data_IF_991045353989
#
_entry.id   IF_991045353989
#
_cell.length_a   1.000
_cell.length_b   1.000
_cell.length_c   1.000
_cell.angle_alpha   90.00
_cell.angle_beta   90.00
_cell.angle_gamma   90.00
#
_symmetry.space_group_name_H-M   'P 1'
#
loop_
_entity.id
_entity.type
_entity.pdbx_description
1 polymer ?
#
# COMPACT_ATOMS: atom_id res chain seq x y z
N UNK A 1 -14.43 26.15 67.92
CA UNK A 1 -15.68 25.60 67.85
C UNK A 1 -16.21 24.32 67.43
N UNK A 2 -16.82 23.30 68.12
CA UNK A 2 -17.06 22.05 67.90
C UNK A 2 -17.30 21.80 66.37
N UNK A 3 -16.70 20.55 65.97
CA UNK A 3 -16.53 19.64 65.26
C UNK A 3 -18.23 18.97 65.74
N UNK A 4 -18.74 18.12 64.64
CA UNK A 4 -19.68 17.24 64.71
C UNK A 4 -19.38 15.97 63.39
N UNK A 5 -18.93 15.11 63.57
CA UNK A 5 -19.05 13.66 62.44
C UNK A 5 -20.37 13.91 62.67
N UNK A 6 -20.79 12.57 61.45
CA UNK A 6 -22.16 11.58 60.92
C UNK A 6 -21.53 10.89 60.71
N UNK A 7 -21.66 9.57 61.13
CA UNK A 7 -21.56 8.01 60.95
C UNK A 7 -23.37 7.94 60.10
N UNK A 8 -22.69 7.32 59.42
CA UNK A 8 -23.86 6.30 58.62
C UNK A 8 -23.55 5.05 58.46
N UNK A 9 -24.47 3.77 58.62
CA UNK A 9 -24.27 2.71 58.86
C UNK A 9 -24.34 1.85 57.80
N UNK A 10 -23.60 0.94 57.52
CA UNK A 10 -23.31 -0.04 56.90
C UNK A 10 -24.50 -1.05 56.43
N UNK A 11 -25.61 -1.19 55.64
CA UNK A 11 -26.40 -2.59 55.39
C UNK A 11 -26.14 -3.31 54.12
N UNK A 12 -25.64 -4.60 55.17
CA UNK A 12 -25.68 -5.78 54.63
C UNK A 12 -26.70 -5.98 53.83
N UNK A 13 -27.02 -6.83 52.56
CA UNK A 13 -27.92 -7.59 51.85
C UNK A 13 -27.33 -8.82 51.39
N UNK A 14 -27.32 -9.57 52.06
CA UNK A 14 -26.93 -11.18 51.36
C UNK A 14 -28.35 -11.52 50.54
N UNK A 15 -28.15 -11.87 49.61
CA UNK A 15 -29.09 -12.39 48.49
C UNK A 15 -28.36 -13.90 48.07
N UNK A 16 -29.55 -15.04 48.69
CA UNK A 16 -29.55 -16.59 48.67
C UNK A 16 -29.64 -16.59 46.63
N UNK A 17 -28.64 -17.66 46.10
CA UNK A 17 -28.53 -18.44 45.10
C UNK A 17 -30.00 -19.35 44.93
N UNK A 18 -30.41 -19.48 44.12
CA UNK A 18 -31.26 -20.90 43.78
C UNK A 18 -30.18 -21.86 43.11
N UNK A 19 -29.91 -23.40 43.68
CA UNK A 19 -29.07 -23.97 43.09
C UNK A 19 -30.20 -25.16 41.70
N UNK A 20 -30.12 -25.13 40.77
CA UNK A 20 -30.52 -25.65 39.58
C UNK A 20 -29.98 -26.95 39.28
N UNK A 21 -30.57 -27.82 39.71
CA UNK A 21 -30.54 -29.60 39.48
C UNK A 21 -29.77 -30.01 38.09
N UNK A 22 -29.11 -30.97 38.22
CA UNK A 22 -27.93 -31.69 36.95
C UNK A 22 -28.93 -32.56 36.60
N UNK A 23 -29.39 -32.95 35.59
CA UNK A 23 -30.23 -33.87 34.81
C UNK A 23 -29.21 -34.56 34.03
N UNK A 24 -28.45 -35.82 34.54
CA UNK A 24 -27.84 -36.82 33.54
C UNK A 24 -28.96 -38.22 32.76
N UNK A 25 -28.16 -37.27 31.39
CA UNK A 25 -28.92 -38.60 30.06
C UNK A 25 -27.83 -39.34 30.21
N UNK A 26 -27.68 -40.89 30.20
CA UNK A 26 -26.93 -41.40 29.57
C UNK A 26 -26.31 -41.78 28.06
N UNK A 27 -25.56 -42.13 27.89
CA UNK A 27 -25.22 -42.95 26.65
C UNK A 27 -26.11 -43.94 26.08
N UNK A 28 -26.06 -44.38 24.88
CA UNK A 28 -26.86 -45.05 24.28
C UNK A 28 -25.98 -45.18 22.41
N UNK A 29 -25.60 -46.57 22.20
CA UNK A 29 -24.52 -46.66 21.27
C UNK A 29 -25.75 -46.60 20.06
N UNK A 30 -24.46 -45.88 18.74
CA UNK A 30 -25.11 -46.61 17.74
C UNK A 30 -23.86 -46.10 16.26
N UNK A 31 -23.40 -47.43 16.24
CA UNK A 31 -23.48 -47.85 14.73
C UNK A 31 -22.13 -46.93 13.69
N UNK A 32 -21.05 -48.07 13.68
CA UNK A 32 -20.65 -47.53 12.51
C UNK A 32 -20.88 -47.32 11.15
N UNK A 33 -20.64 -46.44 10.31
CA UNK A 33 -20.62 -46.19 8.82
C UNK A 33 -19.60 -46.16 8.29
N UNK A 34 -19.60 -46.82 6.94
CA UNK A 34 -18.40 -47.75 6.40
C UNK A 34 -17.11 -46.77 5.58
N UNK A 35 -16.22 -47.06 5.50
CA UNK A 35 -14.72 -46.78 4.65
C UNK A 35 -15.30 -46.02 3.58
N UNK A 36 -14.77 -45.02 2.83
CA UNK A 36 -14.46 -45.12 1.22
C UNK A 36 -13.46 -45.54 0.72
N UNK A 37 -13.68 -46.78 0.00
CA UNK A 37 -12.35 -47.55 -1.37
C UNK A 37 -11.23 -46.48 -1.51
N UNK A 38 -10.69 -47.43 -1.52
CA UNK A 38 -9.35 -47.05 -2.30
C UNK A 38 -9.19 -47.32 -3.71
N UNK A 39 -9.30 -45.90 -4.26
CA UNK A 39 -8.99 -45.85 -5.90
C UNK A 39 -7.39 -45.82 -6.75
N UNK A 40 -7.28 -47.13 -7.11
CA UNK A 40 -5.85 -47.44 -7.50
C UNK A 40 -5.85 -46.13 -8.74
N UNK A 41 -4.56 -45.68 -8.53
CA UNK A 41 -4.13 -44.92 -9.87
C UNK A 41 -3.69 -45.84 -10.97
N UNK A 42 -3.91 -46.02 -11.91
CA UNK A 42 -3.34 -46.85 -13.40
C UNK A 42 -2.88 -45.37 -13.99
N UNK A 43 -1.28 -45.73 -14.33
CA UNK A 43 -0.81 -45.14 -14.95
C UNK A 43 -0.32 -45.40 -16.41
N UNK A 44 -1.10 -44.86 -17.79
CA UNK A 44 -0.60 -44.55 -18.43
C UNK A 44 -0.67 -43.50 -19.50
N UNK A 45 0.93 -43.39 -20.19
CA UNK A 45 1.34 -42.22 -20.59
C UNK A 45 0.44 -42.22 -22.09
N UNK A 46 -0.26 -41.18 -22.48
CA UNK A 46 -0.65 -40.82 -24.30
C UNK A 46 0.36 -39.79 -24.79
N UNK A 47 0.60 -40.17 -25.71
CA UNK A 47 1.98 -39.74 -27.37
C UNK A 47 1.04 -38.32 -27.03
N UNK A 48 2.84 -37.94 -27.43
CA UNK A 48 3.01 -36.68 -28.37
C UNK A 48 2.76 -36.64 -29.59
N UNK A 49 1.82 -35.98 -29.99
CA UNK A 49 2.10 -35.56 -31.80
C UNK A 49 2.41 -33.93 -31.99
N UNK A 50 3.49 -33.67 -32.01
CA UNK A 50 4.43 -32.41 -32.70
C UNK A 50 3.77 -32.64 -34.08
N UNK A 51 2.84 -31.11 -34.17
CA UNK A 51 2.64 -30.58 -35.78
C UNK A 51 3.79 -28.63 -35.31
N UNK A 52 4.51 -28.94 -36.40
CA UNK A 52 5.57 -28.23 -36.70
C UNK A 52 4.80 -27.03 -37.94
N UNK A 53 4.55 -26.08 -37.84
CA UNK A 53 4.43 -24.81 -39.24
C UNK A 53 5.21 -23.89 -38.90
N UNK A 54 6.22 -23.98 -39.67
CA UNK A 54 7.18 -22.76 -39.82
C UNK A 54 6.66 -21.65 -40.61
N UNK A 55 7.03 -20.84 -40.98
CA UNK A 55 6.73 -19.35 -41.37
C UNK A 55 7.36 -18.78 -43.26
N UNK A 56 6.75 -19.24 -44.02
CA UNK A 56 7.49 -18.75 -45.17
C UNK A 56 7.09 -17.58 -45.29
N UNK A 57 8.12 -16.55 -45.82
CA UNK A 57 8.34 -15.36 -46.13
C UNK A 57 8.41 -15.52 -47.53
N UNK A 58 7.84 -14.46 -48.63
CA UNK A 58 8.65 -14.06 -49.89
C UNK A 58 8.80 -12.70 -50.30
N UNK A 59 10.05 -12.93 -51.31
CA UNK A 59 10.96 -11.63 -51.47
C UNK A 59 10.25 -11.06 -52.41
N UNK A 60 11.04 -9.71 -52.50
CA UNK A 60 10.85 -8.29 -53.09
C UNK A 60 10.90 -8.65 -54.37
N UNK A 61 10.39 -7.23 -54.84
CA UNK A 61 11.20 -6.88 -56.56
C UNK A 61 10.39 -5.49 -56.69
N UNK A 62 10.92 -4.26 -56.40
CA UNK A 62 11.70 -3.74 -57.49
C UNK A 62 11.77 -2.81 -58.71
N UNK A 63 11.78 -1.43 -57.87
CA UNK A 63 12.01 -0.27 -59.30
C UNK A 63 10.26 0.31 -59.53
N UNK A 64 10.90 1.45 -59.95
CA UNK A 64 11.21 2.79 -60.64
C UNK A 64 11.24 4.00 -60.25
N UNK A 65 12.04 4.90 -60.58
CA UNK A 65 11.58 6.94 -60.63
C UNK A 65 12.08 7.04 -62.08
N UNK A 66 11.35 8.20 -62.72
CA UNK A 66 12.16 9.09 -62.48
C UNK A 66 10.86 10.31 -62.34
N UNK A 67 11.49 11.43 -61.72
CA UNK A 67 12.01 13.03 -61.89
C UNK A 67 11.13 13.91 -62.49
N UNK A 68 10.43 14.90 -61.91
CA UNK A 68 11.10 16.50 -61.87
C UNK A 68 10.80 17.57 -61.42
N UNK A 69 11.39 18.15 -61.52
CA UNK A 69 11.70 19.78 -61.48
C UNK A 69 10.54 20.39 -60.94
N UNK A 70 10.87 21.53 -59.97
CA UNK A 70 10.33 23.02 -59.85
C UNK A 70 11.05 23.50 -58.81
N UNK A 71 11.61 24.06 -59.30
CA UNK A 71 12.50 25.37 -57.69
C UNK A 71 11.35 25.84 -57.42
N UNK A 72 11.50 26.09 -55.84
CA UNK A 72 11.08 27.51 -55.78
C UNK A 72 11.54 27.89 -54.22
N UNK A 73 12.45 29.48 -54.57
CA UNK A 73 13.09 30.18 -53.57
C UNK A 73 12.92 30.18 -51.98
N UNK A 74 13.84 30.14 -51.67
CA UNK A 74 14.41 30.31 -49.86
C UNK A 74 13.82 31.30 -49.29
N UNK A 75 13.44 31.39 -48.13
CA UNK A 75 13.30 32.47 -47.21
C UNK A 75 13.94 32.19 -46.27
N UNK A 76 14.94 33.23 -45.88
CA UNK A 76 15.48 32.74 -44.19
C UNK A 76 14.89 32.23 -42.89
N UNK A 77 15.47 30.90 -42.39
CA UNK A 77 14.97 30.92 -41.38
C UNK A 77 15.09 31.57 -39.76
N UNK A 78 14.33 32.21 -39.73
CA UNK A 78 14.41 32.43 -38.40
C UNK A 78 14.82 31.83 -37.38
N UNK A 79 15.54 32.27 -35.95
CA UNK A 79 15.89 31.41 -35.20
C UNK A 79 14.91 30.31 -34.39
N UNK A 80 15.43 29.23 -34.39
CA UNK A 80 14.84 28.22 -33.46
C UNK A 80 14.91 28.41 -31.93
N UNK A 81 13.59 28.80 -31.48
CA UNK A 81 13.29 28.89 -30.30
C UNK A 81 13.38 27.57 -29.57
N UNK A 82 14.69 27.60 -28.55
CA UNK A 82 14.86 26.59 -27.73
C UNK A 82 14.56 26.48 -26.80
N UNK A 83 13.24 25.78 -26.72
CA UNK A 83 12.17 25.48 -25.50
C UNK A 83 12.90 25.51 -24.50
N UNK A 84 12.86 26.36 -23.69
CA UNK A 84 13.63 26.50 -22.17
C UNK A 84 13.06 25.01 -21.51
N UNK A 85 13.45 24.13 -21.27
CA UNK A 85 12.98 23.22 -20.35
C UNK A 85 12.09 24.06 -19.21
N UNK A 86 10.55 24.41 -18.75
CA UNK A 86 9.84 24.79 -17.81
C UNK A 86 11.12 24.31 -16.61
N UNK A 87 11.22 25.45 -15.55
CA UNK A 87 11.93 24.88 -14.39
C UNK A 87 10.81 24.19 -13.38
N UNK A 88 11.11 23.14 -12.65
CA UNK A 88 10.02 22.54 -11.79
C UNK A 88 9.19 23.42 -10.94
N UNK A 89 7.88 23.11 -10.93
CA UNK A 89 7.13 24.13 -10.44
C UNK A 89 7.53 24.30 -8.61
N UNK A 90 7.76 25.37 -8.22
CA UNK A 90 7.56 25.64 -6.77
C UNK A 90 6.50 26.57 -6.28
N UNK A 91 6.57 26.16 -4.85
CA UNK A 91 6.11 26.50 -3.79
C UNK A 91 6.79 27.24 -2.82
N UNK A 92 6.13 28.11 -2.52
CA UNK A 92 7.08 28.94 -1.29
C UNK A 92 6.80 28.00 0.15
N UNK A 93 7.93 27.94 1.52
CA UNK A 93 8.08 27.77 2.41
C UNK A 93 8.01 26.14 2.80
N UNK A 94 7.61 25.64 1.19
CA UNK A 94 8.13 23.90 1.63
C UNK A 94 9.41 23.47 2.15
N UNK A 95 9.66 22.49 3.32
CA UNK A 95 10.96 22.22 3.75
C UNK A 95 10.93 20.68 3.11
N UNK A 96 12.76 20.58 3.03
CA UNK A 96 12.57 19.08 2.74
C UNK A 96 12.20 17.95 3.09
N UNK A 97 11.59 17.27 2.20
CA UNK A 97 10.82 15.90 2.83
C UNK A 97 11.53 14.65 2.34
N UNK A 98 11.14 13.35 2.71
CA UNK A 98 11.64 12.06 2.45
C UNK A 98 11.24 11.02 3.04
N UNK A 99 10.48 9.99 2.28
CA UNK A 99 9.71 9.23 2.20
C UNK A 99 10.24 7.82 2.18
N UNK A 100 10.30 6.83 2.49
CA UNK A 100 10.75 5.56 2.53
C UNK A 100 9.60 5.01 2.53
N UNK A 101 9.48 3.90 1.66
CA UNK A 101 8.06 2.94 1.46
C UNK A 101 8.67 1.62 0.77
N UNK A 102 7.62 0.48 0.98
CA UNK A 102 7.62 -0.85 0.41
C UNK A 102 5.97 -1.04 0.33
N UNK A 103 5.88 -2.02 -0.39
CA UNK A 103 4.82 -2.91 -1.25
C UNK A 103 5.01 -3.94 -1.48
N UNK A 104 3.53 -4.87 -1.20
CA UNK A 104 3.91 -5.96 -1.98
C UNK A 104 4.78 -6.95 -1.11
N UNK A 105 5.10 -6.95 -0.36
CA UNK A 105 6.28 -8.00 1.04
C UNK A 105 6.24 -8.91 0.90
N UNK A 106 5.02 -9.49 0.68
CA UNK A 106 4.14 -11.10 1.07
C UNK A 106 5.07 -11.95 1.81
N UNK A 107 5.09 -11.09 3.44
CA UNK A 107 6.04 -12.44 4.13
C UNK A 107 7.29 -12.59 4.07
N UNK A 108 8.14 -11.83 2.83
CA UNK A 108 9.49 -12.04 3.30
C UNK A 108 10.14 -11.20 4.47
N UNK A 109 10.61 -11.94 5.46
CA UNK A 109 10.86 -11.39 6.68
C UNK A 109 12.50 -11.66 6.86
N UNK A 110 12.91 -12.84 5.91
CA UNK A 110 14.17 -13.27 5.94
C UNK A 110 15.09 -12.94 4.96
N UNK A 111 16.15 -12.49 4.94
CA UNK A 111 16.80 -12.28 4.16
C UNK A 111 17.42 -13.52 3.35
N UNK A 112 17.74 -13.04 1.63
CA UNK A 112 17.61 -14.16 0.93
C UNK A 112 18.21 -13.64 0.07
N UNK A 113 18.77 -14.74 -1.71
CA UNK A 113 19.10 -13.95 -2.60
C UNK A 113 18.27 -12.98 -3.14
N UNK A 114 18.22 -11.56 -3.79
CA UNK A 114 17.61 -10.65 -3.85
C UNK A 114 16.31 -9.93 -3.25
N UNK A 115 16.28 -10.63 -1.68
CA UNK A 115 15.52 -10.10 -0.75
C UNK A 115 16.51 -9.83 0.28
N UNK A 116 15.82 -8.26 0.65
CA UNK A 116 16.42 -7.06 1.74
C UNK A 116 16.17 -7.89 3.25
N UNK A 117 14.77 -8.88 3.05
CA UNK A 117 14.70 -8.95 4.70
C UNK A 117 14.09 -8.30 5.90
N UNK A 118 12.97 -8.05 6.78
CA UNK A 118 12.93 -7.19 7.26
C UNK A 118 14.06 -6.71 8.49
N UNK A 119 14.94 -7.66 8.94
CA UNK A 119 16.20 -7.22 10.11
C UNK A 119 16.89 -5.84 8.80
N UNK A 120 16.95 -6.22 7.91
CA UNK A 120 18.03 -4.88 7.39
C UNK A 120 17.34 -3.72 6.57
N UNK A 121 15.83 -3.95 6.42
CA UNK A 121 14.93 -3.02 6.09
C UNK A 121 15.14 -1.72 7.36
N UNK A 122 14.80 -2.80 8.69
CA UNK A 122 15.06 -1.60 9.86
C UNK A 122 16.30 -1.03 10.10
N UNK A 123 17.50 -1.73 9.66
CA UNK A 123 18.67 -1.19 9.87
C UNK A 123 18.68 0.13 8.76
N UNK A 124 18.33 0.23 7.42
CA UNK A 124 17.98 1.04 6.59
C UNK A 124 17.45 2.08 7.05
N UNK A 125 15.91 1.78 7.30
CA UNK A 125 15.21 2.59 7.97
C UNK A 125 15.81 3.45 9.19
N UNK A 126 16.32 3.13 9.85
CA UNK A 126 17.29 3.75 11.04
C UNK A 126 18.41 4.52 11.06
N UNK A 127 19.00 4.42 9.74
CA UNK A 127 20.33 4.90 9.33
C UNK A 127 19.19 6.23 8.44
N UNK A 128 18.24 6.10 7.63
CA UNK A 128 18.24 7.50 7.44
C UNK A 128 17.23 8.32 8.60
N UNK A 129 16.54 7.81 9.16
CA UNK A 129 16.20 8.55 9.96
C UNK A 129 17.58 9.07 11.37
N UNK A 130 18.67 8.70 11.47
CA UNK A 130 19.66 8.97 11.70
C UNK A 130 20.14 10.54 11.33
N UNK A 131 19.46 10.23 9.60
CA UNK A 131 20.50 11.64 9.12
C UNK A 131 19.18 12.26 8.78
N UNK A 132 17.71 12.15 9.14
CA UNK A 132 16.70 13.14 9.12
C UNK A 132 15.98 12.43 9.46
N UNK A 133 15.20 12.80 11.06
CA UNK A 133 14.37 12.06 12.14
C UNK A 133 13.17 12.22 11.67
N UNK A 134 12.31 13.32 10.01
CA UNK A 134 11.55 13.53 9.81
C UNK A 134 10.80 12.60 8.27
N UNK A 135 11.69 11.73 8.48
CA UNK A 135 11.61 10.15 7.24
C UNK A 135 10.15 9.82 7.59
N UNK A 136 9.20 9.64 6.72
CA UNK A 136 7.91 9.35 6.76
C UNK A 136 7.92 8.13 6.62
N UNK A 137 8.26 6.58 6.83
CA UNK A 137 8.04 5.31 6.37
C UNK A 137 6.55 4.61 6.61
N UNK A 138 6.07 4.26 5.29
CA UNK A 138 4.69 3.67 4.80
C UNK A 138 4.57 2.41 3.72
N UNK A 139 3.72 2.00 4.03
CA UNK A 139 3.86 0.45 2.94
C UNK A 139 2.28 0.49 2.20
N UNK A 140 2.46 0.41 1.14
CA UNK A 140 1.31 0.54 0.22
C UNK A 140 0.58 -0.83 0.08
N UNK A 141 0.20 -2.18 1.24
CA UNK A 141 0.03 -2.81 1.13
C UNK A 141 0.73 -4.39 0.65
N UNK A 142 0.12 -5.45 0.99
CA UNK A 142 0.21 -6.92 0.26
C UNK A 142 1.16 -7.79 1.50
N UNK A 143 1.49 -6.81 2.76
CA UNK A 143 2.66 -7.34 3.73
C UNK A 143 2.40 -8.90 4.73
N UNK A 144 1.59 -9.08 4.66
CA UNK A 144 1.58 -10.20 5.96
C UNK A 144 1.66 -11.69 4.81
N UNK A 145 0.43 -11.59 3.90
CA UNK A 145 0.15 -12.95 3.22
C UNK A 145 1.72 -13.47 2.38
N UNK A 146 2.27 -14.30 2.24
CA UNK A 146 3.18 -14.78 1.07
C UNK A 146 3.90 -15.99 1.43
N UNK A 147 4.84 -16.02 2.43
CA UNK A 147 5.76 -17.37 2.50
C UNK A 147 5.30 -17.91 4.02
N UNK A 148 5.48 -19.29 3.87
CA UNK A 148 4.94 -19.90 5.10
C UNK A 148 5.67 -19.09 6.59
N UNK A 149 6.43 -18.51 6.76
CA UNK A 149 6.89 -18.47 7.74
C UNK A 149 6.45 -17.06 8.81
N UNK A 150 5.58 -16.63 7.49
CA UNK A 150 4.29 -15.41 7.84
C UNK A 150 3.19 -15.83 8.09
N UNK A 151 2.33 -16.86 7.09
CA UNK A 151 1.41 -17.29 7.07
C UNK A 151 1.02 -18.26 8.31
N UNK A 152 1.89 -18.15 8.75
CA UNK A 152 1.53 -20.03 10.08
C UNK A 152 0.89 -19.33 11.04
N UNK A 153 1.46 -17.99 11.25
CA UNK A 153 0.21 -16.76 12.38
C UNK A 153 -0.42 -15.76 11.94
N UNK A 154 -0.65 -16.13 10.66
CA UNK A 154 -1.74 -15.55 9.54
C UNK A 154 -0.98 -13.91 9.28
N UNK A 155 0.30 -13.68 9.35
CA UNK A 155 0.88 -12.78 9.71
C UNK A 155 1.11 -11.75 10.63
N UNK A 156 0.53 -12.35 12.03
CA UNK A 156 0.99 -11.71 12.85
C UNK A 156 1.79 -11.17 13.65
N UNK A 157 2.68 -11.99 13.15
CA UNK A 157 3.99 -11.82 14.21
C UNK A 157 4.89 -11.23 13.28
N UNK A 158 4.50 -10.96 11.92
CA UNK A 158 5.07 -9.71 10.84
C UNK A 158 4.38 -8.50 11.31
N UNK A 159 3.00 -8.37 11.41
CA UNK A 159 2.72 -6.88 12.01
C UNK A 159 3.59 -6.73 13.41
N UNK A 160 3.96 -7.32 14.20
CA UNK A 160 4.45 -7.20 15.57
C UNK A 160 5.88 -6.74 14.82
N UNK A 161 6.69 -7.32 14.17
CA UNK A 161 7.68 -7.07 13.46
C UNK A 161 8.17 -5.44 12.58
N UNK A 162 6.72 -5.20 11.86
CA UNK A 162 6.33 -3.65 11.75
C UNK A 162 6.73 -3.04 12.53
N UNK A 163 5.67 -3.06 13.73
CA UNK A 163 5.79 -2.04 14.68
C UNK A 163 7.26 -2.19 15.04
N UNK A 164 8.32 -2.73 15.41
CA UNK A 164 9.70 -2.83 16.19
C UNK A 164 10.46 -1.87 14.81
N UNK A 165 10.03 -2.12 13.43
CA UNK A 165 10.29 -1.36 12.16
C UNK A 165 9.98 -0.08 12.19
N UNK A 166 9.11 0.53 12.83
CA UNK A 166 8.50 1.77 13.30
C UNK A 166 7.77 2.32 12.24
N UNK A 167 7.04 1.82 11.33
CA UNK A 167 6.29 2.18 10.09
C UNK A 167 5.27 3.61 10.96
N UNK A 168 4.85 4.39 10.06
CA UNK A 168 4.19 5.62 10.31
C UNK A 168 2.46 5.43 9.73
N UNK A 169 2.36 4.51 8.67
CA UNK A 169 1.08 3.90 8.23
C UNK A 169 1.43 3.11 6.89
N UNK A 170 0.29 2.29 6.52
CA UNK A 170 0.29 0.71 5.71
C UNK A 170 -1.35 1.02 5.33
N UNK A 171 -1.35 1.10 3.88
CA UNK A 171 -2.30 0.87 3.37
C UNK A 171 -2.93 -1.22 3.09
N UNK A 172 -4.34 -0.89 3.27
CA UNK A 172 -5.09 -2.18 3.10
C UNK A 172 -4.61 -2.67 1.41
N UNK A 173 -4.28 -4.28 1.30
CA UNK A 173 -4.02 -4.20 -0.23
C UNK A 173 -5.03 -5.65 -0.12
N UNK A 174 -4.87 -6.74 -1.58
CA UNK A 174 -5.75 -7.38 -1.41
C UNK A 174 -5.57 -8.67 -0.40
N UNK A 175 -4.45 -8.91 -0.77
CA UNK A 175 -3.93 -9.80 0.31
C UNK A 175 -4.11 -9.91 1.70
N UNK A 176 -4.68 -8.62 2.62
CA UNK A 176 -4.62 -8.64 3.65
C UNK A 176 -6.15 -9.62 4.38
N UNK A 177 -6.71 -10.05 3.00
CA UNK A 177 -8.13 -10.48 3.43
C UNK A 177 -8.45 -12.13 3.23
N UNK A 178 -6.79 -12.44 2.74
CA UNK A 178 -6.79 -14.09 2.39
C UNK A 178 -6.89 -14.93 3.41
N UNK A 179 -6.90 -14.28 4.66
CA UNK A 179 -7.28 -14.94 6.23
C UNK A 179 -8.88 -15.04 6.31
N UNK A 180 -9.14 -14.19 5.61
CA UNK A 180 -10.90 -13.70 5.99
C UNK A 180 -11.06 -12.00 6.51
N UNK A 181 -12.09 -11.48 6.92
CA UNK A 181 -12.14 -10.33 7.20
C UNK A 181 -11.89 -9.53 8.72
N UNK A 182 -12.18 -11.04 9.32
CA UNK A 182 -11.99 -10.81 10.79
C UNK A 182 -10.46 -10.61 10.91
N UNK A 183 -9.80 -11.98 10.44
CA UNK A 183 -8.27 -11.13 10.37
C UNK A 183 -7.74 -9.92 10.40
N UNK A 184 -8.71 -9.65 8.89
CA UNK A 184 -7.45 -8.19 8.51
C UNK A 184 -8.02 -7.09 9.44
N UNK A 185 -9.19 -7.12 10.44
CA UNK A 185 -9.11 -6.31 11.36
C UNK A 185 -9.07 -5.94 12.31
N UNK A 186 -8.45 -7.32 12.37
CA UNK A 186 -7.16 -7.78 13.80
C UNK A 186 -5.61 -7.18 13.17
N UNK A 187 -5.69 -6.57 12.35
CA UNK A 187 -4.54 -6.57 12.16
C UNK A 187 -4.21 -5.05 12.58
N UNK A 188 -5.18 -4.40 12.49
CA UNK A 188 -5.95 -2.55 13.10
C UNK A 188 -5.69 -2.81 14.75
N UNK A 189 -5.75 -4.11 15.36
CA UNK A 189 -5.22 -4.01 17.05
C UNK A 189 -3.89 -4.62 17.09
N UNK A 190 -3.21 -4.64 16.37
CA UNK A 190 -1.85 -5.48 16.70
C UNK A 190 -1.20 -4.13 16.28
N UNK A 191 -1.25 -3.45 15.12
CA UNK A 191 -0.13 -2.39 14.82
C UNK A 191 -0.38 -0.99 15.58
N UNK A 192 0.76 -0.56 15.55
CA UNK A 192 1.09 0.52 16.89
C UNK A 192 0.73 1.87 15.56
N UNK A 193 0.74 1.56 14.28
CA UNK A 193 0.14 2.46 13.43
C UNK A 193 -0.66 2.27 13.02
N UNK A 194 -1.64 3.83 11.77
CA UNK A 194 -2.92 3.11 11.35
C UNK A 194 -2.94 2.11 10.28
N UNK A 195 -3.51 1.64 10.00
CA UNK A 195 -4.07 0.58 8.72
C UNK A 195 -5.21 1.25 8.25
N UNK A 196 -4.86 1.69 6.61
CA UNK A 196 -5.89 2.87 5.80
C UNK A 196 -5.98 1.99 5.18
N UNK A 197 -7.74 2.63 4.46
CA UNK A 197 -8.50 2.22 3.17
C UNK A 197 -9.85 3.60 3.61
N UNK A 198 -9.69 3.98 2.32
CA UNK A 198 -10.70 4.77 1.98
C UNK A 198 -12.16 4.39 1.78
N UNK A 199 -11.85 3.53 0.76
CA UNK A 199 -13.01 2.46 -0.17
C UNK A 199 -13.54 1.13 0.36
N UNK A 200 -13.32 0.86 1.44
CA UNK A 200 -13.35 -0.51 1.97
C UNK A 200 -14.85 -0.66 3.36
N UNK A 201 -15.57 -0.85 2.33
CA UNK A 201 -17.07 -1.13 3.45
C UNK A 201 -17.75 -2.27 4.20
N UNK A 202 -18.08 -2.26 5.10
CA UNK A 202 -18.68 -3.83 5.39
C UNK A 202 -19.94 -2.79 6.29
N UNK A 203 -21.27 -3.05 6.43
CA UNK A 203 -22.21 -3.14 7.07
C UNK A 203 -23.10 -1.30 6.47
N UNK A 204 -22.63 -0.70 5.35
CA UNK A 204 -22.72 0.63 5.38
C UNK A 204 -21.68 1.72 6.12
N UNK A 205 -20.64 0.82 7.15
CA UNK A 205 -19.91 1.68 7.38
C UNK A 205 -18.08 1.24 7.12
N UNK A 206 -17.20 2.41 7.04
CA UNK A 206 -15.74 2.05 6.24
C UNK A 206 -15.05 1.18 7.81
N UNK A 207 -14.58 0.01 6.98
CA UNK A 207 -14.43 -1.34 7.85
C UNK A 207 -12.56 -0.58 8.69
N UNK A 208 -12.11 0.16 7.67
CA UNK A 208 -10.57 0.76 8.08
C UNK A 208 -10.97 2.86 8.30
N UNK A 209 -9.80 3.28 8.75
CA UNK A 209 -9.46 4.82 9.05
C UNK A 209 -9.31 5.11 7.53
N UNK A 210 -9.52 5.73 7.15
CA UNK A 210 -9.70 6.61 5.58
C UNK A 210 -8.04 7.10 5.31
N UNK A 211 -7.38 7.66 6.52
CA UNK A 211 -6.08 8.40 6.43
C UNK A 211 -6.22 8.95 7.58
N UNK A 212 -4.33 9.73 7.73
CA UNK A 212 -4.13 10.14 8.99
C UNK A 212 -3.09 11.16 8.91
N UNK A 213 -3.00 12.17 9.77
CA UNK A 213 -1.97 13.01 9.41
C UNK A 213 -0.71 12.61 10.55
N UNK A 214 0.30 12.57 9.81
CA UNK A 214 1.86 12.43 10.17
C UNK A 214 2.13 13.76 10.84
N UNK A 215 2.77 14.01 11.82
CA UNK A 215 3.43 15.33 12.29
C UNK A 215 4.59 15.21 12.51
N UNK A 216 5.90 15.08 12.44
CA UNK A 216 7.25 14.48 12.99
C UNK A 216 7.80 15.38 13.92
N UNK A 217 7.33 16.94 13.40
CA UNK A 217 7.79 18.29 14.13
C UNK A 217 6.98 18.96 14.60
N UNK A 218 6.50 19.00 15.63
CA UNK A 218 5.11 19.89 15.78
C UNK A 218 5.41 21.49 15.74
N UNK A 219 6.82 21.81 15.72
CA UNK A 219 6.90 22.91 16.14
C UNK A 219 7.31 23.41 14.89
N UNK A 220 7.33 22.76 13.34
CA UNK A 220 7.39 23.06 12.31
C UNK A 220 5.74 22.93 11.19
N UNK A 221 5.21 24.22 10.69
CA UNK A 221 3.80 24.26 10.06
C UNK A 221 4.33 23.56 8.64
N UNK A 222 3.44 23.10 7.78
CA UNK A 222 3.62 22.21 6.94
C UNK A 222 4.70 21.55 6.61
N UNK A 223 5.38 20.64 7.48
CA UNK A 223 5.92 19.78 7.03
C UNK A 223 5.27 18.31 7.74
N UNK A 224 3.82 18.48 8.03
CA UNK A 224 3.02 16.84 8.39
C UNK A 224 3.09 16.36 6.96
N UNK A 225 2.33 15.48 7.48
CA UNK A 225 2.01 14.63 6.02
C UNK A 225 0.75 14.10 6.03
N UNK A 226 -0.47 14.46 5.36
CA UNK A 226 -1.37 13.70 5.28
C UNK A 226 -1.48 12.19 4.18
N UNK A 227 -1.54 11.36 4.65
CA UNK A 227 -1.88 9.97 4.26
C UNK A 227 -3.14 9.37 4.66
N UNK A 228 -3.49 8.73 2.93
CA UNK A 228 -4.81 8.43 2.84
C UNK A 228 -4.44 6.44 2.55
N UNK A 229 -5.12 5.69 2.32
CA UNK A 229 -4.89 4.50 1.90
C UNK A 229 -5.84 4.33 1.29
N UNK A 230 -6.11 3.11 -0.14
CA UNK A 230 -6.78 3.16 -0.96
C UNK A 230 -6.85 1.71 -1.79
N UNK A 231 -7.79 0.70 -1.66
CA UNK A 231 -7.84 -0.22 -2.02
C UNK A 231 -8.09 -0.82 -3.05
N UNK A 232 -7.75 -1.36 -3.96
CA UNK A 232 -7.97 -2.41 -5.45
C UNK A 232 -9.47 -2.67 -5.47
N UNK A 233 -10.22 -2.32 -5.97
CA UNK A 233 -11.83 -3.06 -5.85
C UNK A 233 -11.73 -4.35 -6.68
N UNK A 234 -10.68 -4.91 -7.45
CA UNK A 234 -10.45 -5.94 -7.66
C UNK A 234 -10.14 -6.95 -6.70
N UNK A 235 -10.00 -6.45 -5.30
CA UNK A 235 -9.95 -7.56 -4.19
C UNK A 235 -10.76 -8.70 -4.08
N UNK A 236 -12.12 -7.65 -4.50
CA UNK A 236 -13.50 -9.14 -4.64
C UNK A 236 -13.41 -10.49 -5.68
N UNK A 237 -12.58 -10.14 -6.42
CA UNK A 237 -12.16 -11.54 -7.23
C UNK A 237 -10.84 -11.65 -6.74
N UNK A 238 -9.87 -11.55 -6.66
CA UNK A 238 -8.53 -11.36 -6.03
C UNK A 238 -7.68 -11.95 -5.02
N UNK A 239 -8.99 -12.14 -4.13
CA UNK A 239 -8.54 -13.17 -2.93
C UNK A 239 -9.55 -14.16 -2.77
N UNK A 240 -9.97 -15.14 -2.01
CA UNK A 240 -11.09 -15.89 -1.57
C UNK A 240 -12.45 -15.09 -1.91
N UNK A 241 -13.30 -15.67 -2.59
CA UNK A 241 -15.05 -14.53 -2.15
C UNK A 241 -14.86 -14.64 -0.93
N UNK A 242 -14.97 -15.71 -0.33
CA UNK A 242 -15.83 -16.32 0.87
C UNK A 242 -14.92 -15.03 2.29
N UNK A 243 -13.54 -14.83 1.89
CA UNK A 243 -13.40 -13.80 3.00
C UNK A 243 -13.21 -12.24 2.78
N UNK A 244 -14.07 -12.10 1.69
CA UNK A 244 -14.73 -10.56 1.66
C UNK A 244 -16.20 -10.61 1.30
N UNK A 245 -16.88 -11.97 1.53
CA UNK A 245 -18.04 -12.07 2.04
C UNK A 245 -18.58 -10.19 2.55
N UNK A 246 -19.85 -9.79 1.94
CA UNK A 246 -20.04 -8.68 2.72
C UNK A 246 -19.74 -7.18 2.56
N UNK A 247 -18.37 -7.07 2.34
CA UNK A 247 -17.35 -6.28 1.77
C UNK A 247 -17.15 -6.10 0.39
N UNK A 248 -17.57 -4.45 0.59
CA UNK A 248 -17.33 -3.34 -0.67
C UNK A 248 -16.27 -2.82 -0.81
N UNK A 249 -15.87 -2.70 -2.11
CA UNK A 249 -14.76 -2.04 -2.60
C UNK A 249 -15.25 -0.69 -3.41
N UNK A 250 -15.39 0.46 -2.65
CA UNK A 250 -16.23 2.02 -4.31
C UNK A 250 -14.74 2.16 -4.97
N UNK A 251 -15.43 2.88 -5.54
CA UNK A 251 -14.43 3.69 -7.00
C UNK A 251 -13.15 4.46 -6.06
N UNK A 252 -12.01 4.16 -6.30
CA UNK A 252 -10.76 4.33 -5.60
C UNK A 252 -10.70 5.65 -5.96
N UNK A 253 -11.19 6.62 -6.74
CA UNK A 253 -10.94 8.13 -7.36
C UNK A 253 -11.87 9.12 -6.47
N UNK A 254 -13.42 8.61 -6.76
CA UNK A 254 -14.00 9.10 -6.45
C UNK A 254 -14.10 9.30 -4.42
N UNK A 255 -13.66 8.12 -3.65
CA UNK A 255 -13.14 7.96 -2.56
C UNK A 255 -12.11 8.86 -1.85
N UNK A 256 -10.92 9.10 -2.75
CA UNK A 256 -9.14 9.06 -2.44
C UNK A 256 -9.94 10.41 -2.42
N UNK A 257 -11.05 11.34 -3.39
CA UNK A 257 -11.04 12.98 -3.51
C UNK A 257 -12.30 13.45 -2.89
N UNK A 258 -13.13 12.26 -2.26
CA UNK A 258 -14.25 12.54 -0.98
C UNK A 258 -12.95 12.91 0.55
N UNK A 259 -12.49 12.16 0.29
CA UNK A 259 -11.48 12.34 1.42
C UNK A 259 -10.82 13.17 1.24
N UNK A 260 -9.93 13.97 0.27
CA UNK A 260 -9.23 15.08 0.69
C UNK A 260 -10.46 16.22 0.95
N UNK A 261 -11.81 16.22 0.39
CA UNK A 261 -12.68 17.18 0.60
C UNK A 261 -13.10 17.52 1.96
N UNK A 262 -13.11 16.62 2.70
CA UNK A 262 -13.45 16.14 4.07
C UNK A 262 -11.70 16.79 5.07
N UNK A 263 -10.78 16.09 4.35
CA UNK A 263 -9.82 17.13 4.92
C UNK A 263 -9.32 18.63 4.90
N UNK A 264 -9.37 18.63 3.61
CA UNK A 264 -9.39 20.55 3.57
C UNK A 264 -10.52 21.26 4.22
N UNK A 265 -11.88 21.25 4.36
CA UNK A 265 -12.61 21.05 4.59
C UNK A 265 -12.20 21.54 6.32
N UNK A 266 -11.61 20.56 6.85
CA UNK A 266 -12.05 20.77 8.52
C UNK A 266 -10.48 21.44 8.54
N UNK A 267 -9.42 21.32 7.69
CA UNK A 267 -7.93 21.96 7.57
C UNK A 267 -8.62 23.72 7.86
N UNK A 268 -9.44 24.15 7.11
CA UNK A 268 -9.87 25.36 6.86
C UNK A 268 -10.39 25.96 8.05
N UNK A 269 -11.25 24.96 8.63
CA UNK A 269 -12.28 25.52 10.19
C UNK A 269 -10.95 25.06 11.15
N UNK A 270 -10.25 24.50 10.95
CA UNK A 270 -8.92 24.47 11.91
C UNK A 270 -8.00 25.35 11.33
N UNK A 271 -7.84 26.65 10.60
CA UNK A 271 -6.88 27.52 10.00
C UNK A 271 -5.96 26.76 9.82
N UNK A 272 -5.27 25.54 9.52
CA UNK A 272 -4.41 24.49 9.00
C UNK A 272 -4.29 24.89 7.38
N UNK A 273 -3.35 24.56 6.69
CA UNK A 273 -3.02 24.37 5.35
C UNK A 273 -2.10 22.90 5.10
N UNK A 274 -2.47 22.04 5.30
CA UNK A 274 -1.08 20.79 4.55
C UNK A 274 -0.86 21.36 3.35
N UNK A 275 0.71 20.83 3.37
CA UNK A 275 1.34 21.20 2.12
C UNK A 275 1.74 19.70 1.07
N UNK A 276 1.76 18.70 2.17
CA UNK A 276 2.05 17.00 1.71
C UNK A 276 1.32 16.46 1.81
N UNK A 277 1.02 15.58 0.50
CA UNK A 277 -0.52 14.55 0.51
C UNK A 277 0.46 13.34 0.62
N UNK A 278 -0.05 12.15 0.95
CA UNK A 278 0.74 10.66 0.40
C UNK A 278 -0.54 9.67 0.35
N UNK A 279 -0.64 9.30 -0.88
CA UNK A 279 -1.42 7.98 -1.04
C UNK A 279 -1.29 6.73 -1.39
N UNK A 280 -1.33 6.04 -0.41
CA UNK A 280 -0.55 4.56 -0.17
C UNK A 280 -1.96 3.86 -0.87
N UNK A 281 -1.68 4.12 -2.60
CA UNK A 281 -2.75 3.05 -3.21
C UNK A 281 -2.43 1.86 -3.77
N UNK A 282 -3.18 0.68 -3.53
CA UNK A 282 -2.88 -0.58 -3.48
C UNK A 282 -4.01 -0.74 -4.71
N UNK A 283 -3.82 -0.63 -6.01
CA UNK A 283 -4.26 -0.19 -7.50
C UNK A 283 -3.62 -1.10 -8.23
N UNK A 284 -2.33 -0.81 -8.70
CA UNK A 284 -1.57 -1.56 -9.64
C UNK A 284 -1.59 -0.62 -10.50
N UNK A 285 -0.92 -0.78 -11.98
CA UNK A 285 -0.79 -0.18 -13.22
C UNK A 285 -0.82 -1.41 -14.53
N UNK A 286 -1.44 -2.76 -14.05
CA UNK A 286 -1.90 -3.89 -15.00
C UNK A 286 -2.54 -3.66 -15.82
N UNK A 287 -1.89 -3.77 -17.60
CA UNK A 287 -3.44 -3.63 -18.15
C UNK A 287 -4.57 -4.30 -18.68
N UNK A 288 -4.71 -5.52 -17.37
CA UNK A 288 -5.54 -6.33 -17.35
C UNK A 288 -6.89 -5.83 -16.19
N UNK A 289 -5.88 -4.82 -15.39
CA UNK A 289 -7.03 -4.16 -14.66
C UNK A 289 -7.88 -2.83 -14.92
N UNK A 290 -9.06 -2.77 -14.43
CA UNK A 290 -9.80 -1.58 -15.10
C UNK A 290 -9.13 -0.39 -15.19
N UNK A 291 -9.04 0.46 -16.27
CA UNK A 291 -8.56 2.14 -16.36
C UNK A 291 -8.84 2.89 -14.77
N UNK A 292 -10.14 2.85 -15.01
CA UNK A 292 -10.21 3.78 -13.56
C UNK A 292 -9.94 3.32 -12.61
N UNK A 293 -9.51 2.14 -12.23
CA UNK A 293 -9.09 1.45 -10.96
C UNK A 293 -7.71 1.56 -11.12
N UNK A 294 -6.86 2.05 -12.27
CA UNK A 294 -5.35 1.85 -12.11
C UNK A 294 -4.63 3.54 -11.08
N UNK A 295 -3.56 2.77 -10.19
CA UNK A 295 -2.92 4.22 -9.70
C UNK A 295 -2.13 5.00 -10.23
N UNK A 296 -2.21 4.59 -11.95
CA UNK A 296 -1.47 5.64 -12.57
C UNK A 296 -2.81 6.57 -12.93
N UNK A 297 -4.41 6.25 -13.19
CA UNK A 297 -5.22 7.23 -13.47
C UNK A 297 -6.05 7.64 -12.42
N UNK A 298 -5.45 7.49 -10.97
CA UNK A 298 -5.51 8.02 -9.55
C UNK A 298 -4.32 9.17 -9.56
N UNK A 299 -3.46 8.97 -10.09
CA UNK A 299 -2.58 10.05 -9.91
C UNK A 299 -2.71 11.30 -11.34
N UNK A 300 -3.17 10.98 -12.27
CA UNK A 300 -3.81 11.78 -12.99
C UNK A 300 -4.78 12.60 -12.49
N UNK A 301 -5.48 11.86 -11.90
CA UNK A 301 -6.87 12.90 -11.48
C UNK A 301 -6.88 13.65 -9.97
N UNK A 302 -5.35 13.30 -9.28
CA UNK A 302 -5.15 14.41 -8.35
C UNK A 302 -4.35 15.52 -9.03
N UNK A 303 -3.00 15.02 -10.22
CA UNK A 303 -2.57 16.30 -10.81
C UNK A 303 -3.30 17.37 -11.57
N UNK A 304 -4.66 16.79 -11.22
CA UNK A 304 -6.16 17.76 -11.93
C UNK A 304 -7.25 18.60 -10.87
N UNK A 305 -6.51 17.96 -9.52
CA UNK A 305 -7.39 18.11 -8.37
C UNK A 305 -7.34 19.97 -8.32
N UNK A 306 -8.14 20.65 -8.21
CA UNK A 306 -7.63 21.91 -7.48
C UNK A 306 -7.43 22.16 -6.21
N UNK A 307 -7.85 21.30 -5.44
CA UNK A 307 -7.53 21.61 -4.07
C UNK A 307 -6.38 21.25 -3.66
N UNK A 308 -5.28 20.21 -4.73
CA UNK A 308 -3.84 19.77 -4.76
C UNK A 308 -3.03 21.28 -5.19
N UNK A 309 -3.37 21.78 -6.02
CA UNK A 309 -2.54 22.83 -6.68
C UNK A 309 -1.49 23.31 -5.82
N UNK A 310 -0.17 23.28 -6.23
CA UNK A 310 0.48 23.84 -4.83
C UNK A 310 0.89 23.19 -4.08
N UNK A 311 0.68 21.90 -3.65
CA UNK A 311 0.63 20.93 -2.70
C UNK A 311 1.76 19.90 -3.35
N UNK A 312 2.38 18.83 -2.86
CA UNK A 312 2.95 18.07 -2.94
C UNK A 312 1.98 17.02 -2.71
N UNK A 313 2.40 16.14 -4.16
CA UNK A 313 1.40 14.97 -4.23
C UNK A 313 2.01 13.31 -4.48
N UNK A 314 1.75 12.66 -3.22
CA UNK A 314 3.11 11.13 -3.60
C UNK A 314 2.14 10.37 -3.77
N UNK A 315 2.37 9.78 -4.46
CA UNK A 315 1.25 8.12 -5.05
C UNK A 315 2.04 7.06 -4.95
N UNK A 316 2.45 6.32 -3.54
CA UNK A 316 2.74 5.26 -3.55
C UNK A 316 1.76 4.10 -3.82
N UNK A 317 2.04 2.96 -4.64
CA UNK A 317 1.15 1.95 -5.65
C UNK A 317 1.98 0.76 -5.07
N UNK A 318 1.25 -0.06 -5.26
CA UNK A 318 1.56 -1.43 -5.04
C UNK A 318 0.42 -2.69 -6.01
N UNK A 319 0.13 -3.82 -5.53
CA UNK A 319 -0.41 -4.92 -6.29
C UNK A 319 0.09 -5.04 -7.50
N UNK A 320 0.86 -4.91 -8.26
CA UNK A 320 1.22 -4.63 -9.86
C UNK A 320 2.54 -5.39 -10.06
N UNK A 321 3.31 -5.27 -8.46
CA UNK A 321 4.56 -5.55 -8.45
C UNK A 321 5.30 -5.10 -9.14
N UNK A 322 5.45 -4.02 -9.81
CA UNK A 322 6.24 -3.16 -10.82
C UNK A 322 6.76 -2.33 -10.28
N UNK A 323 8.33 -2.24 -10.82
CA UNK A 323 9.02 -1.15 -10.51
C UNK A 323 9.22 0.03 -11.44
N UNK A 324 8.35 1.05 -10.89
CA UNK A 324 8.11 2.59 -11.84
C UNK A 324 7.68 3.80 -10.86
N UNK A 325 8.57 4.60 -11.72
CA UNK A 325 8.42 5.88 -10.91
C UNK A 325 8.45 7.16 -12.55
N UNK A 326 7.38 7.72 -11.60
CA UNK A 326 6.86 8.61 -12.98
C UNK A 326 6.36 9.92 -12.45
N UNK A 327 5.71 11.27 -13.06
CA UNK A 327 4.97 12.38 -12.49
C UNK A 327 3.83 12.51 -13.23
N UNK A 328 3.06 13.22 -12.79
CA UNK A 328 2.09 13.61 -13.06
C UNK A 328 1.76 15.15 -13.28
N UNK A 329 1.53 15.54 -14.35
CA UNK A 329 1.06 17.31 -13.80
C UNK A 329 2.35 18.08 -13.26
N UNK A 330 2.32 19.53 -12.33
CA UNK A 330 3.03 19.63 -11.66
C UNK A 330 3.73 19.45 -10.19
N UNK A 331 2.88 18.48 -10.10
CA UNK A 331 3.02 17.96 -8.17
C UNK A 331 2.84 17.01 -7.98
N UNK A 332 2.30 15.94 -8.86
CA UNK A 332 2.02 14.63 -8.06
C UNK A 332 3.38 13.47 -8.91
N UNK A 333 4.07 12.67 -8.07
CA UNK A 333 5.15 11.86 -7.96
C UNK A 333 4.62 10.55 -8.23
N UNK A 334 4.66 9.69 -8.55
CA UNK A 334 4.34 8.37 -8.23
C UNK A 334 5.61 7.31 -8.31
N UNK A 335 5.20 6.68 -7.23
CA UNK A 335 6.56 5.43 -7.33
C UNK A 335 5.87 4.08 -6.28
N UNK A 336 6.11 2.67 -7.55
CA UNK A 336 6.29 1.53 -7.12
C UNK A 336 7.16 0.82 -7.12
N UNK A 337 7.86 -0.02 -5.75
CA UNK A 337 8.87 -0.56 -5.88
C UNK A 337 8.98 -2.00 -5.92
N UNK A 338 8.38 -2.31 -7.31
CA UNK A 338 8.47 -3.77 -7.15
C UNK A 338 7.82 -4.94 -6.43
N UNK A 339 7.98 -5.98 -5.61
CA UNK A 339 7.87 -6.57 -5.09
C UNK A 339 8.65 -7.57 -3.80
N UNK A 340 8.30 -8.46 -2.77
CA UNK A 340 9.22 -9.25 -2.36
C UNK A 340 10.22 -8.69 -1.65
N UNK A 341 10.41 -7.52 -1.52
CA UNK A 341 11.22 -6.95 -0.55
C UNK A 341 12.36 -6.72 -1.37
N UNK A 342 12.40 -6.66 -2.62
CA UNK A 342 13.96 -6.63 -3.53
C UNK A 342 14.16 -5.51 -3.46
N UNK A 343 13.61 -4.21 -3.41
CA UNK A 343 13.65 -2.97 -3.62
C UNK A 343 12.94 -2.56 -2.07
N UNK A 344 13.76 -1.20 -1.30
CA UNK A 344 13.20 0.08 -0.96
C UNK A 344 12.97 0.99 -1.32
N UNK A 345 11.67 1.31 -1.45
CA UNK A 345 11.32 3.12 -2.03
C UNK A 345 11.71 4.20 -1.57
N UNK A 346 12.33 5.08 -2.13
CA UNK A 346 12.66 5.82 -1.72
C UNK A 346 12.46 7.43 -2.49
N UNK A 347 11.74 8.43 -1.73
CA UNK A 347 11.02 9.70 -2.47
C UNK A 347 12.12 10.58 -1.65
N UNK A 348 12.43 12.20 -2.33
CA UNK A 348 13.23 13.22 -1.68
C UNK A 348 12.78 14.04 -2.47
N UNK A 349 12.24 15.06 -1.62
CA UNK A 349 11.95 16.50 -2.18
C UNK A 349 12.87 17.45 -1.95
N UNK A 350 13.23 18.25 -1.95
CA UNK A 350 14.38 19.50 -1.83
C UNK A 350 13.41 20.39 -1.48
N UNK A 351 13.62 21.42 -0.55
CA UNK A 351 13.09 22.55 -0.07
C UNK A 351 12.75 23.30 -1.27
N UNK A 352 11.21 23.65 -1.53
CA UNK A 352 10.24 24.66 -2.42
C UNK A 352 10.01 23.43 -3.57
N UNK A 353 10.43 22.33 -3.69
CA UNK A 353 10.14 21.98 -4.64
C UNK A 353 8.78 21.07 -4.79
N UNK A 354 7.10 21.04 -5.51
CA UNK A 354 6.93 20.17 -5.61
C UNK A 354 6.65 19.08 -6.14
N UNK A 355 7.98 18.50 -6.97
CA UNK A 355 7.83 16.77 -7.51
C UNK A 355 9.20 16.66 -6.63
N UNK A 356 8.85 15.29 -6.16
CA UNK A 356 10.25 14.62 -5.29
C UNK A 356 10.80 13.85 -6.54
N UNK A 357 12.17 13.39 -5.88
CA UNK A 357 13.31 12.26 -7.13
C UNK A 357 12.81 11.03 -6.30
N UNK A 358 12.39 9.83 -6.96
CA UNK A 358 11.84 8.96 -6.94
C UNK A 358 12.90 8.05 -6.77
N UNK A 359 13.87 7.17 -6.29
CA UNK A 359 14.49 6.49 -5.71
C UNK A 359 14.13 4.27 -5.33
N UNK A 360 15.22 4.04 -6.03
CA UNK A 360 15.20 1.93 -5.49
C UNK A 360 16.63 2.00 -4.36
N UNK A 361 16.22 1.79 -3.45
CA UNK A 361 17.47 1.09 -2.57
C UNK A 361 17.27 -0.56 -2.97
N UNK A 362 17.93 -1.28 -3.89
CA UNK A 362 18.00 -2.87 -4.10
C UNK A 362 19.05 -3.45 -3.31
N UNK A 363 18.48 -4.77 -2.96
CA UNK A 363 19.10 -5.86 -2.59
C UNK A 363 20.49 -5.45 -2.16
N UNK A 364 21.09 -5.48 -3.53
CA UNK A 364 22.31 -5.40 -3.51
C UNK A 364 22.94 -4.76 -3.00
N UNK A 365 22.01 -3.12 -2.78
CA UNK A 365 23.23 -2.34 -1.90
C UNK A 365 22.65 -2.49 -0.40
N UNK A 366 21.56 -2.75 0.10
CA UNK A 366 21.02 -3.22 1.13
C UNK A 366 21.42 -4.42 1.88
N UNK A 367 22.12 -5.32 1.03
CA UNK A 367 22.87 -6.14 1.74
C UNK A 367 24.37 -5.80 2.22
N UNK A 368 24.68 -4.82 2.14
CA UNK A 368 26.25 -3.86 2.68
C UNK A 368 25.64 -3.53 4.02
N UNK A 369 24.59 -3.60 4.77
CA UNK A 369 24.20 -2.91 6.01
C UNK A 369 24.25 -4.57 6.80
N UNK A 370 24.18 -4.48 8.19
CA UNK A 370 24.38 -5.13 8.87
C UNK A 370 23.01 -5.49 9.27
N UNK A 371 22.22 -6.55 9.80
CA UNK A 371 20.73 -6.59 10.17
C UNK A 371 20.79 -6.02 11.58
N UNK A 372 19.58 -5.45 12.00
CA UNK A 372 18.62 -4.93 12.96
C UNK A 372 18.87 -6.38 14.09
N UNK A 373 19.48 -6.54 15.21
CA UNK A 373 19.63 -7.46 16.05
C UNK A 373 18.32 -7.58 16.76
N UNK A 374 17.51 -6.55 16.94
CA UNK A 374 16.26 -6.36 17.76
C UNK A 374 15.28 -7.08 16.99
N UNK A 375 15.54 -7.07 15.34
CA UNK A 375 14.33 -7.40 14.45
C UNK A 375 14.44 -9.05 14.31
N UNK A 376 16.06 -9.10 14.28
CA UNK A 376 16.79 -10.53 13.86
C UNK A 376 16.15 -11.43 14.49
N UNK A 377 15.97 -11.16 16.04
CA UNK A 377 15.82 -12.30 16.83
C UNK A 377 14.06 -11.94 17.16
N UNK A 378 13.40 -11.59 16.61
CA UNK A 378 11.99 -11.94 16.50
C UNK A 378 11.37 -12.86 15.50
#
# INVERSE_FOLDING_TARGET
MKKKFFILPVLSTVLLAPAFLAHQVSAEEAQASPEPAKAELTNQPAAETASEVQPTAPAASAEEKPAADSQNTAAPAGPAATEAAAAPAQSENLPEATILHTNDVHGRIVEEKGVIGDAKLATVIKEERAKNPKVLVVDAGDAFQGLPISNSSKGEERAKILNEIGYDAMAVGNHEFDFGLDEAKKYKEILKFPLLSSNTYANNARVFQASTIVDKDPAVEGDEFVVIGVTTPETATKTHPKNVQGVTFTDPITEVNRVIDEIEARAAAEGKNYKNYVVLAHLGVDTTTPTEWRGSTLAEALSKNPKLKGKRVTVIDGHSHTVESTTYGDNVTYNQTGSYLHNIGKVTFKANQLLGNPQQIPAETAKKVAPDPVVADM
#
